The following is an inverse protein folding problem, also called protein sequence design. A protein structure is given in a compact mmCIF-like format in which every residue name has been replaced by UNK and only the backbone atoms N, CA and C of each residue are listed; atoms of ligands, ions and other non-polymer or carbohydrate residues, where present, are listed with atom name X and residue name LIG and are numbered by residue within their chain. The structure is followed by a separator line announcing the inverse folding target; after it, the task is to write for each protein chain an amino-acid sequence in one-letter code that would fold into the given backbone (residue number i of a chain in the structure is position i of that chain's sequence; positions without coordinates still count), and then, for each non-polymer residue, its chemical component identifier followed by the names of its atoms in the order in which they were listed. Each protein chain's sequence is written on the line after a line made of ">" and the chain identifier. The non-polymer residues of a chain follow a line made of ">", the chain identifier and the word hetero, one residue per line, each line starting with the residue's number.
data_IF_361654918693
#
_entry.id   IF_361654918693
#
_cell.length_a   1.000
_cell.length_b   1.000
_cell.length_c   1.000
_cell.angle_alpha   90.00
_cell.angle_beta   90.00
_cell.angle_gamma   90.00
#
_symmetry.space_group_name_H-M   'P 1'
#
loop_
_entity.id
_entity.type
_entity.pdbx_description
1 polymer ?
#
# COMPACT_ATOMS: atom_id res chain seq x y z
N UNK A 1 25.56 -79.04 23.33
CA UNK A 1 24.02 -80.10 22.94
C UNK A 1 23.34 -79.54 21.76
N UNK A 2 24.47 -79.25 20.21
CA UNK A 2 23.81 -79.95 18.92
C UNK A 2 21.79 -80.44 19.03
N UNK A 3 21.24 -79.69 18.44
CA UNK A 3 20.31 -80.15 17.17
C UNK A 3 20.29 -79.31 16.26
N UNK A 4 20.48 -79.58 14.83
CA UNK A 4 20.67 -79.10 13.95
C UNK A 4 18.98 -79.27 13.26
N UNK A 5 18.35 -78.92 12.47
CA UNK A 5 16.89 -79.27 11.88
C UNK A 5 16.47 -77.89 10.81
N UNK A 6 17.19 -78.66 9.82
CA UNK A 6 16.75 -77.95 8.67
C UNK A 6 15.55 -78.19 7.98
N UNK A 7 14.73 -77.35 7.60
CA UNK A 7 13.28 -77.65 6.61
C UNK A 7 13.54 -76.83 5.29
N UNK A 8 13.63 -76.93 4.23
CA UNK A 8 13.06 -75.91 2.86
C UNK A 8 11.93 -76.16 2.64
N UNK A 9 11.58 -74.80 2.39
CA UNK A 9 10.71 -74.72 1.31
C UNK A 9 10.17 -74.66 0.31
N UNK A 10 9.15 -75.04 -0.55
CA UNK A 10 8.95 -74.74 -1.99
C UNK A 10 9.41 -73.47 -2.24
N UNK A 11 9.25 -73.23 -3.70
CA UNK A 11 9.34 -72.32 -4.44
C UNK A 11 7.73 -72.31 -5.20
N UNK A 12 7.22 -71.38 -4.89
CA UNK A 12 5.84 -70.65 -5.86
C UNK A 12 5.96 -69.55 -6.68
N UNK A 13 5.83 -69.83 -8.04
CA UNK A 13 5.68 -69.31 -8.88
C UNK A 13 5.43 -67.73 -8.80
N UNK A 14 6.01 -66.58 -9.57
CA UNK A 14 5.60 -65.21 -10.06
C UNK A 14 4.57 -65.22 -10.46
N UNK A 15 3.67 -63.96 -9.71
CA UNK A 15 2.49 -63.29 -10.50
C UNK A 15 2.99 -61.80 -10.37
N UNK A 16 3.28 -61.77 -11.45
CA UNK A 16 3.87 -60.25 -11.40
C UNK A 16 2.38 -59.44 -10.67
N UNK A 17 2.04 -58.74 -9.67
CA UNK A 17 1.23 -57.39 -9.62
C UNK A 17 1.68 -56.19 -10.26
N UNK A 18 1.26 -55.83 -11.40
CA UNK A 18 0.94 -54.42 -11.93
C UNK A 18 0.71 -54.04 -10.73
N UNK A 19 1.19 -52.93 -10.02
CA UNK A 19 0.59 -51.93 -9.11
C UNK A 19 -0.10 -50.70 -10.22
N UNK A 20 -0.57 -50.46 -10.86
CA UNK A 20 -1.64 -49.16 -11.18
C UNK A 20 -1.48 -48.32 -10.12
N UNK A 21 -0.43 -47.46 -10.03
CA UNK A 21 -0.61 -45.97 -9.40
C UNK A 21 -1.22 -45.17 -10.04
N UNK A 22 -2.33 -45.22 -10.29
CA UNK A 22 -3.32 -44.06 -10.26
C UNK A 22 -3.07 -42.74 -9.43
N UNK A 23 -1.83 -41.77 -9.72
CA UNK A 23 -1.75 -40.92 -8.82
C UNK A 23 -2.96 -39.97 -9.43
N UNK A 24 -4.08 -40.40 -8.38
CA UNK A 24 -5.08 -38.75 -8.68
C UNK A 24 -4.58 -37.82 -7.49
N UNK A 25 -4.47 -36.83 -8.74
CA UNK A 25 -4.16 -35.33 -8.45
C UNK A 25 -5.18 -34.93 -7.27
N UNK A 26 -4.62 -34.98 -6.27
CA UNK A 26 -5.81 -34.28 -5.48
C UNK A 26 -6.16 -32.77 -5.93
N UNK A 27 -7.04 -32.35 -6.79
CA UNK A 27 -7.69 -31.11 -7.16
C UNK A 27 -7.55 -30.41 -5.73
N UNK A 28 -6.86 -29.33 -5.80
CA UNK A 28 -6.75 -28.45 -4.54
C UNK A 28 -8.08 -27.54 -4.64
N UNK A 29 -8.85 -28.01 -3.14
CA UNK A 29 -9.88 -27.77 -3.39
C UNK A 29 -10.08 -25.94 -2.91
N UNK A 30 -10.87 -25.80 -3.64
CA UNK A 30 -10.79 -24.11 -3.86
C UNK A 30 -11.54 -23.96 -2.66
N UNK A 31 -10.72 -22.27 -1.97
CA UNK A 31 -10.78 -21.92 -1.10
C UNK A 31 -12.34 -21.36 -0.88
N UNK A 32 -13.43 -21.45 0.06
CA UNK A 32 -14.37 -20.39 -0.36
C UNK A 32 -14.20 -19.21 -0.15
N UNK A 33 -15.02 -18.30 -0.47
CA UNK A 33 -15.25 -17.22 -0.08
C UNK A 33 -14.70 -16.60 1.55
N UNK A 34 -15.50 -17.23 2.35
CA UNK A 34 -15.54 -17.34 3.72
C UNK A 34 -14.41 -17.50 4.37
N UNK A 35 -13.42 -18.58 4.20
CA UNK A 35 -11.62 -19.22 3.98
C UNK A 35 -11.16 -18.27 3.53
N UNK A 36 -11.25 -17.59 2.20
CA UNK A 36 -10.44 -16.34 2.03
C UNK A 36 -10.90 -15.45 3.36
N UNK A 37 -11.68 -15.07 3.53
CA UNK A 37 -11.86 -13.95 4.83
C UNK A 37 -11.13 -13.76 5.77
N UNK A 38 -11.80 -15.42 6.12
CA UNK A 38 -11.01 -15.67 7.56
C UNK A 38 -9.11 -15.69 7.49
N UNK A 39 -9.29 -16.20 6.35
CA UNK A 39 -7.31 -16.10 6.55
C UNK A 39 -6.89 -13.99 6.41
N UNK A 40 -7.43 -13.26 5.35
CA UNK A 40 -7.37 -11.99 5.54
C UNK A 40 -7.43 -11.59 6.41
N UNK A 41 -8.09 -11.65 7.66
CA UNK A 41 -8.37 -11.48 9.19
C UNK A 41 -7.17 -11.78 9.78
N UNK A 42 -6.85 -13.35 9.65
CA UNK A 42 -5.79 -13.92 10.58
C UNK A 42 -4.51 -13.26 10.22
N UNK A 43 -4.17 -12.86 8.61
CA UNK A 43 -3.19 -11.95 7.71
C UNK A 43 -3.36 -10.36 8.53
N UNK A 44 -4.32 -9.92 8.83
CA UNK A 44 -4.40 -8.82 9.27
C UNK A 44 -3.90 -8.63 10.67
N UNK A 45 -4.17 -9.64 11.11
CA UNK A 45 -3.72 -9.53 12.99
C UNK A 45 -2.36 -9.68 13.09
N UNK A 46 -2.01 -11.20 12.29
CA UNK A 46 -0.96 -11.83 13.07
C UNK A 46 0.39 -11.06 11.94
N UNK A 47 0.17 -10.74 11.25
CA UNK A 47 1.27 -10.16 10.28
C UNK A 47 1.29 -8.43 10.21
N UNK A 48 -0.14 -7.82 9.74
CA UNK A 48 0.07 -6.57 9.00
C UNK A 48 0.04 -5.27 10.96
N UNK A 49 -0.70 -6.48 11.50
CA UNK A 49 -1.02 -5.95 12.95
C UNK A 49 0.58 -6.55 13.69
N UNK A 50 0.66 -7.17 14.05
CA UNK A 50 1.83 -7.80 15.16
C UNK A 50 1.11 -7.57 16.29
N UNK A 51 -0.28 -7.50 16.44
CA UNK A 51 -0.81 -7.58 17.68
C UNK A 51 -0.34 -8.50 18.82
N UNK A 52 0.04 -8.01 20.09
CA UNK A 52 0.34 -8.20 20.83
C UNK A 52 -0.36 -8.68 21.96
N UNK A 53 -0.29 -9.71 22.71
CA UNK A 53 -1.29 -10.27 24.11
C UNK A 53 -1.15 -9.10 25.20
N UNK A 54 -2.57 -8.52 25.09
CA UNK A 54 -3.33 -7.96 26.17
C UNK A 54 -2.92 -5.74 25.67
N UNK A 55 -2.85 -5.73 24.33
CA UNK A 55 -2.70 -4.88 23.93
C UNK A 55 -4.20 -4.48 23.46
N UNK A 56 -4.82 -3.18 23.56
CA UNK A 56 -6.13 -2.51 22.77
C UNK A 56 -6.27 -2.70 21.13
N UNK A 57 -7.05 -2.49 20.77
CA UNK A 57 -7.29 -2.28 19.01
C UNK A 57 -8.14 -1.34 18.88
N UNK A 58 -7.82 -0.59 18.07
CA UNK A 58 -8.93 0.78 17.51
C UNK A 58 -8.89 0.70 16.18
N UNK A 59 -10.05 -0.08 15.77
CA UNK A 59 -10.36 0.17 14.57
C UNK A 59 -11.14 0.61 13.37
N UNK A 60 -11.36 1.03 12.78
CA UNK A 60 -12.40 2.29 11.62
C UNK A 60 -12.53 1.06 10.20
N UNK A 61 -13.47 1.11 10.14
CA UNK A 61 -14.18 0.50 8.98
C UNK A 61 -15.53 0.93 8.39
N UNK A 62 -15.91 0.65 7.11
CA UNK A 62 -17.01 0.80 6.88
C UNK A 62 -18.41 0.30 7.35
N UNK A 63 -19.71 0.09 7.42
CA UNK A 63 -20.62 -0.72 7.91
C UNK A 63 -20.56 -2.10 6.75
N UNK A 64 -20.42 -2.03 5.57
CA UNK A 64 -20.02 -2.72 4.21
C UNK A 64 -19.08 -3.98 4.74
N UNK A 65 -18.26 -3.48 5.11
CA UNK A 65 -16.61 -4.18 6.26
C UNK A 65 -16.98 -5.14 7.06
N UNK A 66 -18.39 -5.03 7.64
CA UNK A 66 -19.19 -6.00 8.61
C UNK A 66 -18.50 -7.64 9.12
N UNK A 67 -18.95 -8.25 7.64
CA UNK A 67 -18.39 -9.62 7.79
C UNK A 67 -16.86 -9.83 8.02
N UNK A 68 -16.00 -9.07 7.70
CA UNK A 68 -14.50 -9.32 7.27
C UNK A 68 -14.35 -8.57 9.35
N UNK A 69 -14.61 -7.56 9.37
CA UNK A 69 -14.45 -6.67 10.91
C UNK A 69 -14.71 -7.66 12.25
N UNK A 70 -15.64 -8.67 12.01
CA UNK A 70 -16.30 -9.62 13.00
C UNK A 70 -14.99 -10.55 13.16
N UNK A 71 -14.51 -11.32 11.53
CA UNK A 71 -13.14 -11.96 11.70
C UNK A 71 -12.01 -11.94 12.30
N UNK A 72 -11.59 -10.19 12.23
CA UNK A 72 -10.63 -9.47 12.44
C UNK A 72 -10.75 -9.34 14.53
N UNK A 73 -12.31 -9.02 14.45
CA UNK A 73 -11.92 -8.75 15.64
C UNK A 73 -12.01 -10.42 16.73
N UNK A 74 -12.36 -11.54 16.42
CA UNK A 74 -12.32 -13.00 16.75
C UNK A 74 -11.09 -13.39 16.50
N UNK A 75 -9.80 -12.99 15.36
CA UNK A 75 -8.51 -13.42 15.63
C UNK A 75 -7.59 -11.94 16.78
N UNK A 76 -8.08 -11.16 16.95
CA UNK A 76 -7.45 -10.40 17.55
C UNK A 76 -7.84 -10.66 18.90
N UNK A 77 -8.54 -11.12 19.72
CA UNK A 77 -9.45 -11.79 21.02
C UNK A 77 -8.35 -13.13 20.81
N UNK A 78 -8.33 -14.47 19.60
CA UNK A 78 -7.50 -15.18 19.94
C UNK A 78 -5.93 -15.06 20.02
N UNK A 79 -5.59 -13.65 19.41
CA UNK A 79 -4.48 -13.29 19.55
C UNK A 79 -4.08 -13.03 21.02
N UNK A 80 -4.98 -12.50 21.64
CA UNK A 80 -4.95 -11.43 23.31
C UNK A 80 -5.47 -10.42 23.40
N UNK A 81 -6.02 -9.72 22.56
CA UNK A 81 -6.47 -8.46 22.81
C UNK A 81 -7.08 -8.51 24.12
N UNK A 82 -6.78 -7.16 24.72
CA UNK A 82 -7.37 -6.61 25.69
C UNK A 82 -8.81 -6.32 25.74
N UNK A 83 -9.61 -5.60 24.32
CA UNK A 83 -10.20 -5.32 23.77
C UNK A 83 -10.23 -4.57 22.29
N UNK A 84 -11.34 -5.08 21.81
CA UNK A 84 -11.78 -4.21 20.54
C UNK A 84 -12.44 -3.49 20.53
N UNK A 85 -11.97 -2.16 19.84
CA UNK A 85 -12.98 -1.13 19.75
C UNK A 85 -13.41 -0.75 18.58
N UNK A 86 -14.32 -0.95 17.89
CA UNK A 86 -14.44 -0.49 16.18
C UNK A 86 -15.24 0.70 16.10
N UNK A 87 -15.16 1.82 14.86
CA UNK A 87 -15.54 3.15 14.73
C UNK A 87 -15.87 2.80 13.11
N UNK A 88 -17.70 2.89 12.98
CA UNK A 88 -17.94 2.58 11.96
C UNK A 88 -18.54 3.86 11.22
N UNK A 89 -17.93 3.64 9.35
CA UNK A 89 -18.79 5.00 8.76
C UNK A 89 -19.48 4.55 7.97
N UNK A 90 -20.63 5.05 7.64
CA UNK A 90 -21.62 4.80 6.26
C UNK A 90 -21.77 5.62 5.40
N UNK A 91 -21.42 5.36 4.07
CA UNK A 91 -21.90 6.67 3.26
C UNK A 91 -23.37 7.34 3.32
N UNK A 92 -24.56 6.32 3.42
CA UNK A 92 -25.76 7.45 3.06
C UNK A 92 -25.91 8.19 4.56
N UNK A 93 -25.36 7.75 5.86
CA UNK A 93 -25.52 9.33 6.58
C UNK A 93 -24.54 10.29 6.01
N UNK A 94 -23.22 9.91 5.63
CA UNK A 94 -21.75 10.95 5.46
C UNK A 94 -23.25 11.70 4.41
N UNK A 95 -23.16 11.26 3.41
CA UNK A 95 -24.29 11.98 2.55
C UNK A 95 -25.50 13.07 3.12
N UNK A 96 -26.00 12.57 4.27
CA UNK A 96 -27.53 12.90 4.66
C UNK A 96 -26.94 14.90 5.44
N UNK A 97 -25.75 14.27 6.08
CA UNK A 97 -24.57 15.46 6.32
C UNK A 97 -24.53 16.85 4.89
N UNK A 98 -24.45 16.41 4.10
CA UNK A 98 -24.63 17.27 2.75
C UNK A 98 -25.55 18.14 2.12
N UNK A 99 -26.69 17.29 2.53
CA UNK A 99 -28.03 17.54 2.16
C UNK A 99 -28.60 18.26 3.03
N UNK A 100 -28.51 18.15 4.59
CA UNK A 100 -29.55 18.51 5.24
C UNK A 100 -28.93 19.05 6.82
N UNK A 101 -27.65 18.86 6.69
CA UNK A 101 -26.90 19.79 7.78
C UNK A 101 -26.81 21.24 7.45
N UNK A 102 -26.95 22.71 8.56
CA UNK A 102 -26.55 23.35 8.70
C UNK A 102 -25.02 23.83 7.83
N UNK A 103 -24.98 24.88 7.10
CA UNK A 103 -23.44 25.39 6.21
C UNK A 103 -22.66 24.85 7.18
N UNK A 104 -22.62 25.97 8.91
CA UNK A 104 -21.98 26.09 9.59
C UNK A 104 -21.06 24.49 10.48
N UNK A 105 -21.77 23.45 10.11
CA UNK A 105 -21.55 21.83 10.40
C UNK A 105 -20.43 21.55 9.26
N UNK A 106 -19.85 22.35 8.56
CA UNK A 106 -18.98 21.38 7.92
C UNK A 106 -17.45 22.18 8.29
N UNK A 107 -17.68 23.64 9.32
CA UNK A 107 -16.53 23.21 9.59
C UNK A 107 -16.02 22.89 11.57
N UNK A 108 -17.05 21.96 11.86
CA UNK A 108 -16.79 21.22 12.76
C UNK A 108 -16.44 19.65 12.48
N UNK A 109 -15.73 19.43 13.43
CA UNK A 109 -15.44 17.34 13.65
C UNK A 109 -15.50 16.90 14.88
N UNK A 110 -16.04 15.79 15.41
CA UNK A 110 -16.30 15.07 16.49
C UNK A 110 -14.83 15.25 17.04
N UNK A 111 -14.55 16.25 17.62
CA UNK A 111 -12.94 16.39 18.51
C UNK A 111 -12.98 15.30 19.24
N UNK A 112 -13.89 14.77 20.44
CA UNK A 112 -13.56 14.11 21.38
C UNK A 112 -13.62 12.80 20.72
N UNK A 113 -13.95 12.64 19.62
CA UNK A 113 -13.93 10.95 18.86
C UNK A 113 -11.86 10.68 18.34
N UNK A 114 -11.26 11.98 18.29
CA UNK A 114 -9.79 12.05 17.53
C UNK A 114 -9.37 11.97 18.88
N UNK A 115 -10.02 12.92 19.98
CA UNK A 115 -8.66 13.00 21.31
C UNK A 115 -8.95 12.18 22.00
N UNK A 116 -10.08 10.99 22.33
CA UNK A 116 -10.17 9.54 22.33
C UNK A 116 -9.31 8.53 21.92
N UNK A 117 -9.13 8.26 19.84
CA UNK A 117 -8.62 7.55 19.99
C UNK A 117 -6.92 7.90 19.91
N UNK A 118 -6.51 9.40 20.14
CA UNK A 118 -5.28 9.34 20.43
C UNK A 118 -4.63 9.32 21.92
N UNK A 119 -5.80 9.58 22.46
CA UNK A 119 -5.86 8.86 24.33
C UNK A 119 -5.22 7.24 24.38
N UNK A 120 -6.34 6.43 23.20
CA UNK A 120 -5.91 5.24 23.11
C UNK A 120 -4.78 4.92 22.79
N UNK A 121 -3.78 5.72 21.81
CA UNK A 121 -2.76 4.92 21.17
C UNK A 121 -1.81 5.74 22.03
N UNK A 122 -1.98 6.88 22.50
CA UNK A 122 -0.85 7.16 23.90
C UNK A 122 -0.70 6.31 24.47
N UNK A 123 -1.83 5.66 25.01
CA UNK A 123 -1.84 4.32 26.17
C UNK A 123 -1.45 2.47 25.69
N UNK A 124 -0.74 2.87 24.40
CA UNK A 124 -0.28 1.87 23.38
C UNK A 124 -1.15 0.65 22.68
N UNK A 125 -2.39 1.38 22.52
CA UNK A 125 -3.45 0.56 21.62
C UNK A 125 -2.92 0.96 19.97
N UNK A 126 -2.88 -0.67 19.46
CA UNK A 126 -2.57 -0.54 18.05
C UNK A 126 -3.78 -0.22 17.23
N UNK A 127 -3.43 0.02 16.04
CA UNK A 127 -4.77 0.75 14.74
C UNK A 127 -4.49 -0.29 13.90
N UNK A 128 -5.90 -0.84 13.40
CA UNK A 128 -6.17 -1.22 12.25
C UNK A 128 -7.49 -0.41 11.44
N UNK A 129 -6.88 -0.32 10.27
CA UNK A 129 -8.33 0.52 9.56
C UNK A 129 -8.60 -0.69 8.38
N UNK A 130 -9.94 -0.78 7.49
CA UNK A 130 -10.00 -0.96 6.68
C UNK A 130 -10.69 -0.37 5.56
N UNK A 131 -10.16 -0.35 4.52
CA UNK A 131 -10.57 0.24 3.48
C UNK A 131 -11.17 -0.23 2.36
N UNK A 132 -11.88 0.54 1.73
CA UNK A 132 -12.80 0.11 0.72
C UNK A 132 -13.91 1.39 0.90
N UNK A 133 -13.81 2.18 1.13
CA UNK A 133 -14.77 3.53 0.86
C UNK A 133 -15.29 3.45 -0.64
N UNK A 134 -16.55 4.11 -1.00
CA UNK A 134 -16.50 4.42 -2.25
C UNK A 134 -15.53 5.79 -2.76
N UNK A 135 -15.01 6.02 -3.92
CA UNK A 135 -14.26 6.52 -4.21
C UNK A 135 -15.00 7.68 -5.15
N UNK A 136 -16.18 7.55 -5.07
CA UNK A 136 -17.19 8.93 -5.96
C UNK A 136 -18.36 9.24 -4.99
N UNK A 137 -18.00 9.08 -3.48
CA UNK A 137 -19.08 9.43 -2.57
C UNK A 137 -19.70 11.05 -2.62
N UNK A 138 -18.59 11.62 -2.77
CA UNK A 138 -18.68 13.07 -2.63
C UNK A 138 -18.45 14.21 -3.72
N UNK A 139 -18.64 13.39 -5.13
CA UNK A 139 -18.57 13.72 -6.25
C UNK A 139 -18.73 15.01 -6.87
N UNK A 140 -20.71 14.78 -6.46
CA UNK A 140 -21.75 15.46 -6.72
C UNK A 140 -21.98 16.58 -5.67
N UNK A 141 -21.00 16.42 -4.29
CA UNK A 141 -21.74 17.33 -3.34
C UNK A 141 -20.46 19.03 -3.64
N UNK A 142 -20.95 20.16 -3.03
CA UNK A 142 -20.29 21.09 -3.07
C UNK A 142 -18.91 20.80 -2.68
N UNK A 143 -18.11 21.34 -3.67
CA UNK A 143 -16.44 21.01 -3.63
C UNK A 143 -15.94 21.89 -2.12
N UNK A 144 -16.61 23.39 -1.43
CA UNK A 144 -16.24 24.16 -0.67
C UNK A 144 -16.40 23.65 0.42
N UNK A 145 -18.01 23.12 0.78
CA UNK A 145 -18.54 22.59 1.71
C UNK A 145 -17.69 21.01 1.91
N UNK A 146 -17.13 20.04 1.11
CA UNK A 146 -16.11 18.81 1.34
C UNK A 146 -15.45 19.39 1.68
N UNK A 147 -14.57 20.68 1.22
CA UNK A 147 -13.18 21.18 1.37
C UNK A 147 -13.01 21.45 2.54
N UNK A 148 -13.75 22.40 3.57
CA UNK A 148 -14.13 22.76 4.89
C UNK A 148 -14.26 21.67 5.91
N UNK A 149 -14.92 20.46 5.42
CA UNK A 149 -15.55 19.17 6.20
C UNK A 149 -14.07 18.56 6.32
N UNK A 150 -13.77 18.34 5.50
CA UNK A 150 -12.11 17.63 5.07
C UNK A 150 -11.14 18.26 6.10
N UNK A 151 -10.78 19.79 6.02
CA UNK A 151 -10.15 20.37 6.74
C UNK A 151 -10.06 20.45 8.10
N UNK A 152 -11.61 20.10 8.72
CA UNK A 152 -11.71 20.30 10.48
C UNK A 152 -11.69 19.13 10.83
N UNK A 153 -12.04 18.30 9.87
CA UNK A 153 -11.21 16.89 10.21
C UNK A 153 -10.10 16.49 10.33
N UNK A 154 -8.80 16.92 9.17
CA UNK A 154 -7.54 16.93 9.55
C UNK A 154 -6.77 17.66 10.79
N UNK A 155 -7.20 18.45 11.13
CA UNK A 155 -7.27 19.38 12.09
C UNK A 155 -7.63 18.80 13.59
N UNK A 156 -8.52 18.25 13.97
CA UNK A 156 -9.33 17.25 14.54
C UNK A 156 -8.41 15.82 14.72
N UNK A 157 -8.28 15.26 13.90
CA UNK A 157 -7.49 14.04 13.84
C UNK A 157 -5.71 14.48 13.96
N UNK A 158 -5.26 15.18 13.20
CA UNK A 158 -3.85 15.75 13.55
C UNK A 158 -3.17 14.70 14.60
N UNK A 159 -3.19 15.50 16.16
CA UNK A 159 -2.64 14.84 17.18
C UNK A 159 -2.57 13.08 17.42
N UNK A 160 -3.51 12.45 17.10
CA UNK A 160 -4.05 10.94 16.41
C UNK A 160 -3.04 10.25 15.68
N UNK A 161 -3.29 11.00 14.69
CA UNK A 161 -2.51 10.62 13.35
C UNK A 161 -1.11 10.86 13.37
N UNK A 162 -0.28 11.62 14.40
CA UNK A 162 0.79 12.02 14.31
C UNK A 162 1.11 10.72 15.11
N UNK A 163 0.92 10.08 16.17
CA UNK A 163 1.59 8.90 16.17
C UNK A 163 1.43 7.56 15.29
N UNK A 164 0.28 7.66 14.48
CA UNK A 164 0.66 6.74 13.51
C UNK A 164 1.59 7.44 12.72
N UNK A 165 1.92 8.61 12.10
CA UNK A 165 2.64 8.56 10.89
C UNK A 165 3.96 8.54 11.13
N UNK A 166 4.28 8.65 12.64
CA UNK A 166 5.98 8.93 13.27
C UNK A 166 5.98 7.29 13.78
N UNK A 167 4.75 6.07 13.06
CA UNK A 167 5.41 4.93 13.82
C UNK A 167 5.15 4.69 15.26
N UNK A 168 4.73 5.67 16.29
CA UNK A 168 4.64 5.16 17.61
C UNK A 168 3.86 4.47 18.14
N UNK A 169 3.25 3.74 17.30
CA UNK A 169 2.37 2.22 17.61
C UNK A 169 2.40 1.36 16.21
N UNK A 170 2.29 0.34 16.61
CA UNK A 170 1.80 -0.81 15.56
C UNK A 170 0.72 -0.70 15.01
N UNK A 171 0.68 -0.65 13.54
CA UNK A 171 -0.65 -0.11 12.81
C UNK A 171 -0.59 -1.03 11.84
N UNK A 172 -2.21 -0.79 11.15
CA UNK A 172 -1.96 -1.62 9.65
C UNK A 172 -3.76 -1.05 8.82
N UNK A 173 -2.75 -1.28 7.45
CA UNK A 173 -4.59 -0.93 6.75
C UNK A 173 -4.54 -2.47 5.72
N UNK A 174 -5.61 -2.88 6.32
CA UNK A 174 -6.41 -4.00 5.17
C UNK A 174 -7.63 -3.84 4.28
N UNK A 175 -7.86 -4.36 2.64
CA UNK A 175 -8.76 -4.02 2.21
C UNK A 175 -10.04 -4.35 2.60
N UNK A 176 -11.37 -4.13 1.69
CA UNK A 176 -12.57 -4.89 1.86
C UNK A 176 -13.59 -4.49 0.60
N UNK A 177 -13.56 -5.50 -0.12
CA UNK A 177 -14.19 -4.83 -1.59
C UNK A 177 -15.94 -4.82 -0.92
N UNK A 178 -16.14 -3.39 -1.49
CA UNK A 178 -17.80 -2.85 -1.04
C UNK A 178 -18.32 -2.64 -2.35
N UNK A 179 -19.97 -2.59 -2.22
CA UNK A 179 -20.61 -2.64 -3.59
C UNK A 179 -20.14 -1.27 -4.39
N UNK A 180 -20.02 -0.09 -3.49
CA UNK A 180 -19.73 1.05 -4.16
C UNK A 180 -18.60 1.12 -4.84
N UNK A 181 -17.39 0.45 -4.33
CA UNK A 181 -16.22 0.74 -4.73
C UNK A 181 -16.05 -0.47 -5.91
N UNK A 182 -16.33 -1.53 -5.62
CA UNK A 182 -16.63 -2.55 -7.12
C UNK A 182 -17.44 -1.68 -8.42
N UNK A 183 -18.71 -1.31 -8.51
CA UNK A 183 -19.65 -0.22 -9.45
C UNK A 183 -18.20 0.76 -9.81
N UNK A 184 -17.23 1.04 -8.99
CA UNK A 184 -16.44 2.04 -9.80
C UNK A 184 -15.24 1.50 -10.82
N UNK A 185 -14.63 0.33 -9.99
CA UNK A 185 -13.38 -0.28 -10.66
C UNK A 185 -13.96 -1.25 -12.04
N UNK A 186 -15.46 -1.89 -12.09
CA UNK A 186 -15.83 -2.29 -12.63
C UNK A 186 -17.20 -1.55 -13.41
N UNK A 187 -17.23 -0.60 -14.17
CA UNK A 187 -18.46 0.24 -14.43
C UNK A 187 -19.19 -0.55 -14.86
N UNK A 188 -19.08 -1.62 -16.17
CA UNK A 188 -19.78 -2.55 -17.29
C UNK A 188 -20.15 -3.83 -16.74
N UNK A 189 -19.73 -4.51 -15.38
CA UNK A 189 -20.33 -5.18 -15.09
C UNK A 189 -21.63 -5.39 -14.00
N UNK A 190 -22.20 -6.45 -13.96
CA UNK A 190 -23.36 -7.11 -12.96
C UNK A 190 -22.78 -6.47 -11.25
N UNK A 191 -23.65 -5.71 -10.93
CA UNK A 191 -23.11 -6.01 -9.09
C UNK A 191 -22.42 -6.28 -8.54
N UNK A 192 -23.02 -7.66 -8.77
CA UNK A 192 -22.66 -8.72 -8.18
C UNK A 192 -21.04 -9.45 -8.84
N UNK A 193 -21.07 -9.65 -9.93
CA UNK A 193 -19.91 -10.02 -10.76
C UNK A 193 -18.33 -8.99 -9.79
N UNK A 194 -18.94 -7.53 -10.16
CA UNK A 194 -18.09 -6.73 -10.29
C UNK A 194 -17.59 -6.91 -8.74
N UNK A 195 -18.09 -7.17 -7.47
CA UNK A 195 -17.62 -7.26 -6.40
C UNK A 195 -17.05 -8.68 -5.64
N UNK A 196 -17.52 -9.36 -6.73
CA UNK A 196 -16.85 -10.59 -6.82
C UNK A 196 -15.35 -10.72 -7.35
N UNK A 197 -15.23 -10.59 -8.15
CA UNK A 197 -14.02 -9.64 -8.94
C UNK A 197 -13.03 -8.90 -8.06
N UNK A 198 -13.53 -7.46 -7.25
CA UNK A 198 -12.87 -7.22 -6.73
C UNK A 198 -12.53 -7.63 -5.54
N UNK A 199 -12.84 -8.52 -4.96
CA UNK A 199 -12.42 -9.58 -3.67
C UNK A 199 -11.49 -10.63 -4.45
N UNK A 200 -11.32 -11.08 -5.38
CA UNK A 200 -10.50 -11.95 -6.02
C UNK A 200 -9.04 -11.29 -6.55
N UNK A 201 -9.75 -9.98 -6.25
CA UNK A 201 -8.66 -9.25 -6.75
C UNK A 201 -7.85 -8.68 -5.64
N UNK A 202 -8.20 -8.20 -4.45
CA UNK A 202 -7.63 -8.18 -2.98
C UNK A 202 -7.08 -9.16 -2.42
N UNK A 203 -8.02 -10.34 -2.74
CA UNK A 203 -7.54 -11.82 -1.83
C UNK A 203 -6.15 -11.88 -2.65
N UNK A 204 -5.90 -11.86 -4.07
CA UNK A 204 -4.69 -12.43 -4.49
C UNK A 204 -3.40 -11.63 -4.52
N UNK A 205 -4.17 -9.96 -3.94
CA UNK A 205 -2.70 -9.06 -3.35
C UNK A 205 -2.58 -9.34 -2.17
N UNK A 206 -3.26 -9.49 -1.18
CA UNK A 206 -3.64 -9.71 0.11
C UNK A 206 -2.52 -11.37 -0.07
N UNK A 207 -2.46 -11.98 -0.81
CA UNK A 207 -1.41 -13.96 -0.88
C UNK A 207 -2.42 -14.25 -0.05
N UNK A 208 -3.72 -14.05 0.36
CA UNK A 208 -4.55 -15.14 0.67
C UNK A 208 -5.00 -16.44 0.51
N UNK A 209 -4.68 -16.73 -0.71
CA UNK A 209 -4.39 -18.07 -1.73
C UNK A 209 -3.24 -18.66 -1.71
N UNK A 210 -2.32 -17.96 -0.79
CA UNK A 210 -1.50 -19.24 -0.54
C UNK A 210 -1.29 -20.34 -0.23
N UNK A 211 -0.84 -21.04 0.32
CA UNK A 211 -1.11 -22.37 1.15
C UNK A 211 -0.82 -22.06 2.78
N UNK A 212 -0.19 -21.36 2.99
CA UNK A 212 0.09 -20.58 3.74
C UNK A 212 0.00 -19.02 4.20
N UNK A 213 -1.06 -18.42 3.86
CA UNK A 213 -0.34 -16.83 3.52
C UNK A 213 0.18 -16.11 4.97
N UNK A 214 0.60 -16.28 5.79
CA UNK A 214 1.30 -15.78 7.19
C UNK A 214 3.03 -15.93 6.58
N UNK A 215 3.21 -17.35 6.24
CA UNK A 215 4.60 -17.36 5.82
C UNK A 215 4.56 -16.95 4.73
N UNK A 216 3.75 -16.83 3.28
CA UNK A 216 3.88 -16.02 2.16
C UNK A 216 4.11 -14.68 2.47
N UNK A 217 3.41 -13.94 3.66
CA UNK A 217 3.39 -12.55 3.50
C UNK A 217 5.04 -12.55 4.63
N UNK A 218 5.26 -13.44 5.10
CA UNK A 218 6.85 -13.39 5.94
C UNK A 218 7.91 -13.54 4.82
N UNK A 219 7.83 -14.03 4.22
CA UNK A 219 8.67 -14.11 3.00
C UNK A 219 9.03 -13.25 1.99
N UNK A 220 7.05 -12.86 1.74
CA UNK A 220 7.38 -11.06 0.87
C UNK A 220 8.05 -10.00 1.78
N UNK A 221 7.82 -10.21 2.91
CA UNK A 221 8.49 -8.78 3.72
C UNK A 221 9.83 -8.86 3.54
N UNK A 222 10.13 -10.03 3.70
CA UNK A 222 11.41 -10.38 3.65
C UNK A 222 12.69 -9.93 2.85
N UNK A 223 11.68 -10.47 1.44
CA UNK A 223 11.92 -9.87 0.41
C UNK A 223 12.07 -8.48 0.07
N UNK A 224 11.45 -7.47 0.69
CA UNK A 224 11.32 -6.05 0.30
C UNK A 224 12.44 -5.87 0.88
N UNK A 225 12.86 -6.02 2.31
CA UNK A 225 14.07 -5.67 3.55
C UNK A 225 15.46 -5.95 2.61
N UNK A 226 15.38 -6.73 2.00
CA UNK A 226 16.50 -7.78 1.25
C UNK A 226 16.87 -6.79 -0.09
N UNK A 227 15.64 -6.20 -0.94
CA UNK A 227 15.91 -5.10 -1.90
C UNK A 227 16.32 -3.67 -1.05
N UNK A 228 15.49 -3.31 -0.11
CA UNK A 228 15.64 -1.70 0.52
C UNK A 228 17.32 -2.19 1.07
N UNK A 229 17.63 -3.35 1.70
CA UNK A 229 18.98 -3.72 2.24
C UNK A 229 20.38 -3.48 1.07
N UNK A 230 19.59 -4.19 -0.22
CA UNK A 230 21.11 -3.91 -1.43
C UNK A 230 21.00 -2.20 -1.58
N UNK A 231 19.46 -1.67 -2.02
CA UNK A 231 19.69 -0.40 -2.15
C UNK A 231 20.54 0.43 -0.96
N UNK A 232 20.06 0.33 -0.29
CA UNK A 232 21.27 0.95 1.18
C UNK A 232 22.54 0.95 1.13
N UNK A 233 22.73 -0.20 0.79
CA UNK A 233 24.41 -1.00 0.82
C UNK A 233 24.96 -0.04 -0.50
N UNK A 234 24.50 0.02 -1.32
CA UNK A 234 24.67 0.89 -3.01
C UNK A 234 24.79 2.07 -3.02
N UNK A 235 24.06 2.72 -2.26
CA UNK A 235 23.94 3.64 -1.86
C UNK A 235 24.15 4.93 -3.47
N UNK A 236 23.47 4.55 -4.52
CA UNK A 236 23.39 5.26 -5.55
C UNK A 236 22.86 6.40 -5.60
N UNK A 237 23.79 7.57 -6.38
CA UNK A 237 23.87 8.98 -5.87
C UNK A 237 22.37 9.56 -6.63
N UNK A 238 22.21 8.60 -7.86
CA UNK A 238 20.52 8.68 -8.82
C UNK A 238 20.18 7.69 -9.30
N UNK A 239 19.03 7.43 -9.71
CA UNK A 239 18.31 6.99 -10.64
C UNK A 239 18.57 7.23 -12.17
N UNK A 240 18.48 6.56 -13.10
CA UNK A 240 18.43 6.57 -14.35
C UNK A 240 16.69 5.89 -14.83
N UNK A 241 16.09 6.28 -15.29
CA UNK A 241 14.99 5.58 -16.06
C UNK A 241 15.21 5.72 -17.79
N UNK A 242 14.33 4.89 -18.26
CA UNK A 242 14.20 4.99 -19.52
C UNK A 242 12.73 3.88 -20.14
N UNK A 243 12.37 4.35 -20.77
CA UNK A 243 10.90 3.75 -21.16
C UNK A 243 9.99 4.10 -22.03
N UNK A 244 9.30 4.09 -23.16
CA UNK A 244 8.35 4.87 -23.63
C UNK A 244 8.22 6.24 -23.34
N UNK A 245 8.57 7.14 -23.72
CA UNK A 245 8.14 8.71 -23.51
C UNK A 245 8.62 9.35 -22.22
N UNK A 246 9.93 8.08 -21.36
CA UNK A 246 10.57 8.20 -20.58
C UNK A 246 11.95 8.44 -20.39
N UNK A 247 12.56 9.52 -20.13
CA UNK A 247 13.76 9.76 -20.27
C UNK A 247 14.24 10.83 -18.86
N UNK A 248 14.90 9.96 -17.87
CA UNK A 248 14.16 11.04 -16.65
C UNK A 248 15.84 10.50 -15.89
N UNK A 249 16.31 11.45 -15.30
CA UNK A 249 17.36 11.28 -14.47
C UNK A 249 16.53 12.11 -12.62
N UNK A 250 17.27 10.96 -11.88
CA UNK A 250 16.68 11.79 -10.46
C UNK A 250 17.53 11.33 -9.39
N UNK A 251 18.00 12.16 -9.14
CA UNK A 251 18.99 12.35 -7.80
C UNK A 251 18.12 11.66 -6.29
N UNK A 252 19.26 11.42 -5.67
CA UNK A 252 18.22 10.84 -3.98
C UNK A 252 18.61 11.90 -3.15
N UNK A 253 18.76 12.15 -2.47
CA UNK A 253 18.92 13.28 -0.64
C UNK A 253 19.73 12.90 -0.66
N UNK A 254 20.43 13.51 0.36
CA UNK A 254 21.49 13.43 1.05
C UNK A 254 21.23 12.21 1.99
N UNK A 255 21.56 11.08 2.47
CA UNK A 255 21.97 10.54 3.76
C UNK A 255 20.16 9.42 3.30
N UNK A 256 19.48 9.57 2.45
CA UNK A 256 19.07 8.56 1.85
C UNK A 256 18.35 7.47 2.25
N UNK A 257 17.54 7.05 3.05
CA UNK A 257 17.11 4.81 3.07
C UNK A 257 16.06 4.96 2.41
N UNK A 258 16.26 3.80 2.10
CA UNK A 258 15.24 2.72 1.08
C UNK A 258 14.33 2.26 2.37
N UNK A 259 13.55 2.03 2.40
CA UNK A 259 12.48 1.28 3.26
C UNK A 259 11.54 0.52 1.96
N UNK A 260 10.98 -0.37 2.99
CA UNK A 260 10.01 -1.38 2.15
C UNK A 260 9.25 -2.81 3.11
N UNK A 261 8.27 -2.91 3.56
CA UNK A 261 7.56 -3.69 4.20
C UNK A 261 7.04 -3.60 5.08
N UNK A 262 7.46 -4.34 6.48
CA UNK A 262 7.15 -4.02 7.31
C UNK A 262 8.00 -2.86 8.52
N UNK A 263 8.21 -2.65 9.63
CA UNK A 263 8.58 -2.21 10.73
C UNK A 263 8.32 -2.13 12.17
N UNK A 264 9.74 -2.10 12.62
CA UNK A 264 9.33 -1.57 14.03
C UNK A 264 8.75 -0.40 14.24
N UNK A 265 7.96 -0.54 15.00
CA UNK A 265 6.95 0.63 16.12
C UNK A 265 7.77 1.30 17.03
N UNK A 266 7.55 2.34 18.04
CA UNK A 266 8.38 3.19 19.06
C UNK A 266 7.53 2.22 20.12
N UNK A 267 6.60 1.37 20.38
CA UNK A 267 6.40 0.18 20.83
C UNK A 267 6.93 -0.47 20.96
N UNK A 268 7.88 -0.50 19.87
CA UNK A 268 8.84 -2.35 20.01
C UNK A 268 8.25 -3.40 19.17
N UNK A 269 6.75 -3.10 18.54
CA UNK A 269 5.91 -4.05 18.17
C UNK A 269 6.20 -4.10 16.09
N UNK A 270 6.64 -5.25 16.08
CA UNK A 270 6.54 -5.17 14.27
C UNK A 270 5.16 -4.87 13.74
N UNK A 271 5.13 -4.49 12.60
CA UNK A 271 3.76 -4.29 12.16
C UNK A 271 4.32 -4.01 9.93
N UNK A 272 3.32 -4.57 9.68
CA UNK A 272 3.23 -4.28 8.15
C UNK A 272 2.50 -2.95 7.89
N UNK A 273 2.48 -1.96 7.83
CA UNK A 273 1.50 -0.67 7.65
C UNK A 273 0.41 -0.66 6.56
N UNK A 274 1.33 -1.38 5.21
CA UNK A 274 0.27 -1.08 4.27
C UNK A 274 0.07 -2.93 3.76
N UNK A 275 -0.58 -3.53 3.65
CA UNK A 275 -1.60 -4.48 3.22
C UNK A 275 -2.75 -4.64 1.67
N UNK A 276 -2.20 -4.75 0.42
CA UNK A 276 -0.70 -5.33 0.11
C UNK A 276 0.37 -4.00 0.37
N UNK A 277 1.22 -4.42 -0.12
CA UNK A 277 2.56 -3.51 -0.06
C UNK A 277 3.25 -4.44 -1.23
N UNK A 278 4.33 -3.52 -2.00
CA UNK A 278 4.98 -4.08 -3.27
C UNK A 278 6.48 -3.63 -3.52
N UNK A 279 6.32 -2.68 -2.78
CA UNK A 279 7.23 -1.20 -3.21
C UNK A 279 8.70 -1.42 -2.30
N UNK A 280 9.42 -0.15 -2.19
CA UNK A 280 10.85 -0.04 -1.80
C UNK A 280 10.88 1.32 -2.33
N UNK A 281 11.03 2.15 -1.55
CA UNK A 281 10.76 3.57 -1.88
C UNK A 281 11.78 4.46 -0.80
N UNK A 282 12.01 5.77 -1.26
CA UNK A 282 12.90 6.75 -0.92
C UNK A 282 12.67 7.84 -0.76
N UNK A 283 13.52 9.39 -0.38
CA UNK A 283 13.35 10.31 -1.02
C UNK A 283 14.16 10.74 -2.17
N UNK A 284 13.56 11.17 -3.34
CA UNK A 284 14.70 12.14 -4.00
C UNK A 284 15.18 13.37 -3.80
N UNK A 285 16.23 14.12 -4.24
CA UNK A 285 16.38 15.25 -3.24
C UNK A 285 15.76 16.48 -4.62
N UNK A 286 14.83 17.21 -3.67
CA UNK A 286 13.99 18.18 -4.68
C UNK A 286 14.49 19.02 -5.70
N UNK A 287 16.06 19.26 -5.89
CA UNK A 287 16.31 19.71 -6.73
C UNK A 287 17.58 18.92 -7.79
N UNK A 288 17.29 17.93 -8.20
CA UNK A 288 18.07 16.98 -8.97
C UNK A 288 17.27 15.83 -9.78
N UNK A 289 16.42 16.49 -10.15
CA UNK A 289 15.25 16.19 -11.51
C UNK A 289 15.20 16.47 -12.65
N UNK A 290 15.99 15.96 -13.65
CA UNK A 290 15.97 16.36 -14.67
C UNK A 290 15.32 15.24 -16.06
N UNK A 291 14.89 15.76 -17.04
CA UNK A 291 14.79 15.25 -18.04
C UNK A 291 12.66 14.81 -18.28
N UNK A 292 12.54 14.25 -18.86
CA UNK A 292 11.15 13.86 -19.11
C UNK A 292 10.23 12.45 -18.96
N UNK A 293 9.37 12.28 -17.95
CA UNK A 293 8.38 11.52 -17.20
C UNK A 293 7.06 11.76 -17.93
N UNK A 294 6.67 10.01 -18.42
CA UNK A 294 5.06 10.05 -18.55
C UNK A 294 4.69 9.24 -17.77
N UNK A 295 3.35 9.12 -17.08
CA UNK A 295 2.55 8.77 -16.20
C UNK A 295 1.98 7.31 -17.11
N UNK A 296 2.09 6.00 -17.06
CA UNK A 296 1.88 4.53 -17.50
C UNK A 296 0.58 4.17 -17.00
N UNK A 297 0.10 4.89 -16.21
CA UNK A 297 -1.07 4.92 -15.42
C UNK A 297 -2.32 6.24 -15.47
N UNK A 298 -3.67 5.93 -15.56
CA UNK A 298 -4.55 7.20 -14.67
C UNK A 298 -4.11 7.67 -14.03
N UNK A 299 -4.44 9.08 -13.17
CA UNK A 299 -4.40 9.00 -12.02
C UNK A 299 -5.81 9.47 -11.39
N UNK A 300 -6.25 8.80 -10.04
CA UNK A 300 -7.57 9.72 -10.00
C UNK A 300 -7.15 10.90 -9.07
N UNK A 301 -7.76 12.07 -9.01
CA UNK A 301 -7.16 12.85 -7.43
C UNK A 301 -8.81 13.97 -7.96
N UNK A 302 -9.39 13.70 -6.42
CA UNK A 302 -9.99 14.40 -6.25
C UNK A 302 -11.67 14.16 -6.96
N UNK A 303 -11.79 13.04 -7.31
CA UNK A 303 -12.86 12.41 -8.19
C UNK A 303 -12.66 12.53 -9.10
N UNK A 304 -11.73 13.52 -10.14
CA UNK A 304 -11.50 13.87 -11.18
C UNK A 304 -9.90 12.49 -12.04
N UNK A 305 -9.93 12.19 -13.08
CA UNK A 305 -9.67 11.50 -13.80
C UNK A 305 -8.36 12.02 -14.54
N UNK A 306 -7.14 12.17 -14.65
CA UNK A 306 -6.30 12.62 -15.10
C UNK A 306 -5.80 10.96 -16.28
N UNK A 307 -5.70 12.07 -17.33
CA UNK A 307 -4.65 10.75 -18.05
C UNK A 307 -3.74 11.52 -19.06
N UNK A 308 -2.72 10.55 -19.77
CA UNK A 308 -1.95 10.64 -20.50
C UNK A 308 -0.86 12.03 -19.87
N UNK A 309 -0.66 12.15 -18.46
CA UNK A 309 0.38 12.51 -18.06
C UNK A 309 1.41 12.68 -18.53
N UNK A 310 2.17 13.92 -18.76
CA UNK A 310 3.91 13.75 -19.30
C UNK A 310 3.93 15.18 -18.83
N UNK A 311 5.13 14.87 -18.27
CA UNK A 311 6.03 15.91 -17.33
C UNK A 311 7.52 16.43 -17.75
N UNK A 312 7.89 17.70 -17.53
CA UNK A 312 9.43 17.77 -17.86
C UNK A 312 9.60 18.41 -16.36
N UNK A 313 11.00 18.14 -16.14
CA UNK A 313 11.66 18.51 -15.01
C UNK A 313 13.02 19.24 -15.77
N UNK A 314 13.40 20.26 -14.34
CA UNK A 314 14.79 21.09 -14.98
C UNK A 314 15.02 21.37 -13.66
N UNK A 315 16.56 20.72 -12.90
CA UNK A 315 16.80 20.97 -11.59
C UNK A 315 15.92 20.75 -10.70
N UNK A 316 15.24 19.39 -10.43
CA UNK A 316 14.16 19.64 -9.44
C UNK A 316 12.91 20.06 -9.53
N UNK A 317 12.50 20.80 -11.20
CA UNK A 317 11.08 21.55 -10.75
C UNK A 317 10.78 21.07 -12.01
N UNK A 318 8.77 20.94 -11.79
CA UNK A 318 8.15 21.19 -13.11
C UNK A 318 8.42 22.26 -13.85
N UNK A 319 8.79 22.07 -15.43
CA UNK A 319 8.26 23.21 -15.61
C UNK A 319 7.61 23.37 -16.85
N UNK A 320 7.10 21.98 -17.42
CA UNK A 320 6.37 21.73 -18.50
C UNK A 320 5.21 20.53 -17.76
N UNK A 321 4.46 20.73 -17.57
CA UNK A 321 3.27 19.50 -17.77
C UNK A 321 2.07 19.56 -18.48
N UNK A 322 1.68 18.78 -19.09
CA UNK A 322 0.29 18.11 -20.32
C UNK A 322 -0.53 16.86 -19.55
N UNK A 323 -1.90 16.95 -20.14
CA UNK A 323 -2.18 15.50 -19.50
C UNK A 323 -3.20 15.98 -20.62
N UNK A 324 -3.62 14.60 -21.05
CA UNK A 324 -4.59 14.40 -22.23
C UNK A 324 -5.91 14.93 -21.71
N UNK A 325 -6.18 14.69 -20.43
CA UNK A 325 -7.41 14.80 -19.84
C UNK A 325 -7.43 15.59 -18.47
N UNK A 326 -8.08 16.16 -18.30
CA UNK A 326 -7.87 16.72 -16.79
C UNK A 326 -6.66 17.68 -16.35
N UNK A 327 -6.27 18.45 -18.15
CA UNK A 327 -5.22 19.29 -17.60
C UNK A 327 -5.14 20.66 -16.77
N UNK A 328 -6.38 20.84 -16.62
CA UNK A 328 -6.55 22.39 -15.47
C UNK A 328 -6.65 21.54 -14.02
N UNK A 329 -6.99 19.95 -14.17
CA UNK A 329 -6.68 19.68 -12.12
C UNK A 329 -5.34 19.30 -12.38
N UNK A 330 -4.29 19.02 -12.93
CA UNK A 330 -2.72 18.76 -13.14
C UNK A 330 -2.01 19.95 -12.50
N UNK A 331 -2.78 21.24 -13.39
CA UNK A 331 -2.45 22.59 -13.01
C UNK A 331 -2.50 22.86 -11.83
N UNK A 332 -3.77 22.98 -11.30
CA UNK A 332 -3.92 23.25 -9.89
C UNK A 332 -3.63 22.54 -8.80
N UNK A 333 -3.19 21.24 -9.02
CA UNK A 333 -2.41 20.18 -8.31
C UNK A 333 -0.93 20.91 -8.10
N UNK A 334 0.00 20.88 -9.43
CA UNK A 334 1.13 21.32 -9.39
C UNK A 334 1.17 23.08 -8.86
N UNK A 335 0.44 24.02 -8.71
CA UNK A 335 0.50 25.26 -7.94
C UNK A 335 -0.26 25.52 -7.04
N UNK A 336 -0.21 24.43 -6.29
CA UNK A 336 -0.46 24.39 -4.88
C UNK A 336 0.18 24.91 -3.64
N UNK A 337 1.21 24.54 -4.07
CA UNK A 337 2.51 25.36 -3.22
C UNK A 337 3.40 24.87 -4.09
N UNK A 338 4.67 25.93 -3.87
CA UNK A 338 5.90 25.89 -4.51
C UNK A 338 6.92 24.28 -4.43
N UNK A 339 6.09 23.70 -3.32
CA UNK A 339 6.81 22.46 -3.31
C UNK A 339 6.02 21.07 -3.96
N UNK A 340 4.77 21.05 -4.20
CA UNK A 340 4.27 21.15 -5.29
C UNK A 340 4.09 20.55 -6.80
N UNK A 341 5.34 21.42 -7.04
CA UNK A 341 6.10 21.11 -8.92
C UNK A 341 7.45 20.26 -8.55
N UNK A 342 7.14 19.73 -6.94
CA UNK A 342 8.74 19.09 -7.39
C UNK A 342 8.41 17.65 -6.53
N UNK A 343 9.79 16.73 -6.38
CA UNK A 343 9.26 15.60 -5.85
C UNK A 343 9.66 15.04 -4.80
N UNK A 344 8.87 14.48 -3.62
CA UNK A 344 8.82 13.69 -2.37
C UNK A 344 9.18 12.46 -2.38
N UNK A 345 8.44 11.57 -3.14
CA UNK A 345 8.83 10.08 -3.37
C UNK A 345 9.54 9.59 -4.71
N UNK A 346 10.36 8.87 -4.57
CA UNK A 346 10.50 7.34 -5.91
C UNK A 346 10.10 6.14 -5.09
N UNK A 347 9.59 5.53 -5.63
CA UNK A 347 9.30 3.92 -5.24
C UNK A 347 9.54 2.65 -6.75
N UNK A 348 10.05 1.61 -5.98
CA UNK A 348 9.89 0.81 -7.25
C UNK A 348 9.40 -0.47 -6.52
N UNK A 349 8.60 -0.59 -7.31
CA UNK A 349 7.82 -2.21 -7.73
C UNK A 349 8.07 -2.49 -8.65
N UNK A 350 8.33 -4.03 -9.35
CA UNK A 350 7.95 -5.25 -10.31
C UNK A 350 6.81 -5.23 -10.68
N UNK A 351 7.12 -5.02 -11.93
CA UNK A 351 5.82 -5.60 -13.18
C UNK A 351 4.89 -6.53 -12.68
N UNK A 352 5.72 -8.00 -11.92
CA UNK A 352 4.94 -8.97 -11.82
C UNK A 352 4.57 -9.22 -10.61
N UNK A 353 4.38 -7.86 -9.97
CA UNK A 353 3.43 -7.84 -8.55
C UNK A 353 2.26 -7.65 -8.83
N UNK A 354 1.57 -8.93 -7.94
CA UNK A 354 -0.26 -9.35 -7.90
C UNK A 354 -0.81 -8.00 -8.29
N UNK A 355 -0.54 -7.11 -8.10
CA UNK A 355 -1.49 -5.52 -7.96
C UNK A 355 -1.57 -5.28 -9.60
N UNK A 356 -0.20 -5.24 -9.99
CA UNK A 356 0.40 -4.84 -11.87
C UNK A 356 -0.11 -6.09 -12.40
N UNK A 357 -0.05 -6.91 -12.52
CA UNK A 357 -0.62 -8.44 -13.06
C UNK A 357 -1.75 -8.28 -13.26
N UNK A 358 -2.83 -7.58 -12.09
CA UNK A 358 -3.94 -7.80 -12.20
C UNK A 358 -4.85 -6.67 -13.59
N UNK A 359 -3.68 -5.93 -13.85
CA UNK A 359 -4.32 -4.56 -15.18
C UNK A 359 -5.36 -3.75 -14.32
N UNK A 360 -5.95 -4.09 -13.38
CA UNK A 360 -6.86 -2.69 -12.67
C UNK A 360 -6.38 -1.70 -12.34
N UNK A 361 -6.78 -0.43 -12.17
CA UNK A 361 -7.08 0.72 -12.00
C UNK A 361 -7.79 0.68 -10.74
N UNK A 362 -7.18 0.56 -9.62
CA UNK A 362 -8.52 0.30 -8.41
C UNK A 362 -8.79 1.39 -7.45
N UNK A 363 -8.40 2.80 -8.12
CA UNK A 363 -9.43 4.08 -7.45
C UNK A 363 -9.09 4.36 -6.24
N UNK A 364 -8.13 3.56 -5.50
CA UNK A 364 -7.50 3.55 -4.12
C UNK A 364 -6.37 3.35 -3.96
N UNK A 365 -5.25 4.50 -3.52
CA UNK A 365 -3.96 4.74 -3.17
C UNK A 365 -3.17 3.26 -2.79
N UNK A 366 -3.75 2.54 -1.78
CA UNK A 366 -3.20 1.26 -1.02
C UNK A 366 -2.85 0.68 -2.37
N UNK A 367 -3.41 0.46 -3.41
CA UNK A 367 -3.46 -0.60 -4.39
C UNK A 367 -2.46 0.61 -5.52
N UNK A 368 -3.44 1.46 -5.84
CA UNK A 368 -2.41 2.14 -7.59
C UNK A 368 -0.79 2.23 -6.76
N UNK A 369 -0.60 2.71 -5.83
CA UNK A 369 0.56 3.08 -5.15
C UNK A 369 1.70 2.27 -5.85
N UNK A 370 1.00 0.44 -5.41
CA UNK A 370 1.73 -0.80 -5.65
C UNK A 370 1.77 -1.62 -7.09
N UNK A 371 0.96 -0.62 -7.67
CA UNK A 371 0.71 -1.09 -9.27
C UNK A 371 2.08 -1.46 -10.30
N UNK A 372 2.52 -0.57 -9.51
CA UNK A 372 3.91 0.36 -10.70
C UNK A 372 5.23 0.86 -9.90
N UNK A 373 6.24 0.85 -10.38
CA UNK A 373 7.20 1.94 -10.00
C UNK A 373 6.20 3.28 -10.08
N UNK A 374 6.44 4.35 -8.92
CA UNK A 374 5.69 5.61 -9.34
C UNK A 374 6.85 6.34 -8.69
N UNK A 375 6.59 7.88 -8.40
CA UNK A 375 6.62 8.90 -8.26
C UNK A 375 5.76 10.16 -7.29
N UNK A 376 6.52 10.30 -6.19
CA UNK A 376 4.72 11.62 -5.91
C UNK A 376 5.77 12.76 -5.89
N UNK A 377 5.11 13.57 -6.44
CA UNK A 377 5.15 15.02 -5.99
C UNK A 377 4.61 15.84 -4.96
N UNK A 378 5.37 16.30 -4.15
CA UNK A 378 4.93 17.20 -3.22
C UNK A 378 6.21 16.99 -1.85
N UNK A 379 5.57 16.61 -0.90
CA UNK A 379 5.65 16.43 0.92
C UNK A 379 6.77 15.38 0.59
N UNK A 380 8.11 15.20 1.34
CA UNK A 380 8.99 13.92 1.89
C UNK A 380 8.85 13.51 2.47
N UNK A 381 8.76 12.16 3.13
CA UNK A 381 8.73 11.06 4.42
C UNK A 381 10.45 11.64 4.99
N UNK A 382 10.09 12.32 6.19
CA UNK A 382 11.66 12.47 6.70
C UNK A 382 12.28 10.84 7.28
N UNK A 383 11.01 10.02 7.61
CA UNK A 383 11.93 8.64 7.74
C UNK A 383 12.32 7.75 6.78
N UNK A 384 13.04 8.61 5.35
CA UNK A 384 13.56 7.91 4.54
C UNK A 384 14.73 8.93 4.50
N UNK A 385 15.18 9.33 5.39
CA UNK A 385 16.83 9.89 5.68
C UNK A 385 17.02 9.52 6.87
N UNK A 386 18.47 9.14 7.11
CA UNK A 386 19.19 8.97 8.47
C UNK A 386 18.41 10.24 9.55
N UNK A 387 18.23 9.38 10.39
CA UNK A 387 17.61 10.13 11.57
C UNK A 387 16.66 11.45 11.45
N UNK A 388 16.43 11.24 10.16
CA UNK A 388 14.88 12.49 9.79
C UNK A 388 14.42 12.64 11.07
N UNK A 389 13.51 11.80 11.22
CA UNK A 389 13.04 11.93 12.43
C UNK A 389 12.37 13.06 13.36
N UNK A 390 14.52 13.64 13.86
CA UNK A 390 14.53 14.59 14.72
C UNK A 390 15.68 15.46 14.12
N UNK A 391 15.16 15.46 12.54
CA UNK A 391 15.89 16.74 12.12
C UNK A 391 14.12 17.69 11.85
N UNK A 392 14.89 19.38 12.06
CA UNK A 392 14.23 20.49 11.58
C UNK A 392 13.66 20.61 9.95
N UNK A 393 12.73 20.94 9.52
CA UNK A 393 12.48 21.49 8.16
C UNK A 393 13.25 21.89 7.40
N UNK A 394 14.33 23.19 7.96
CA UNK A 394 15.43 23.56 7.52
C UNK A 394 16.62 22.45 7.21
N UNK A 395 16.82 21.48 8.29
CA UNK A 395 17.81 20.45 7.98
C UNK A 395 17.72 19.33 7.09
N UNK A 396 15.92 18.74 7.01
CA UNK A 396 15.61 18.15 6.07
C UNK A 396 15.68 18.47 4.49
N UNK A 397 15.38 20.06 4.40
CA UNK A 397 15.85 20.51 3.36
C UNK A 397 16.86 20.82 2.74
N UNK A 398 17.68 20.84 4.06
CA UNK A 398 19.29 20.88 3.34
C UNK A 398 19.73 19.73 2.88
N UNK A 399 19.49 18.34 3.50
CA UNK A 399 19.48 17.18 2.97
C UNK A 399 18.97 16.98 1.44
N UNK A 400 17.62 17.67 0.96
CA UNK A 400 17.84 17.89 -0.04
C UNK A 400 15.75 17.20 0.11
N UNK A 401 15.50 17.00 0.72
CA UNK A 401 14.38 16.13 1.31
C UNK A 401 13.14 17.62 0.72
N UNK A 402 12.00 17.87 0.10
CA UNK A 402 10.81 18.78 -0.03
C UNK A 402 10.00 18.79 0.93
N UNK A 403 9.24 19.74 0.83
CA UNK A 403 7.91 20.09 1.89
C UNK A 403 6.95 20.58 0.72
N UNK A 404 5.90 20.77 1.17
CA UNK A 404 4.17 20.53 0.38
C UNK A 404 3.42 20.11 1.19
N UNK A 405 2.34 21.20 0.80
CA UNK A 405 1.04 20.79 1.06
C UNK A 405 0.43 19.14 0.34
N UNK A 406 0.71 18.86 0.13
CA UNK A 406 0.30 17.83 -1.22
C UNK A 406 1.71 16.11 -1.13
N UNK A 407 0.86 15.53 -1.00
CA UNK A 407 1.68 13.94 -1.38
C UNK A 407 0.81 13.09 -2.51
N UNK A 408 1.25 13.35 -3.83
CA UNK A 408 0.40 12.55 -4.92
C UNK A 408 1.57 11.64 -5.46
N UNK A 409 0.57 10.40 -5.59
CA UNK A 409 1.99 9.56 -6.07
C UNK A 409 1.07 9.17 -7.37
N UNK A 410 2.24 9.02 -8.64
CA UNK A 410 1.34 8.78 -9.83
C UNK A 410 2.58 7.38 -10.64
N UNK A 411 1.89 6.54 -11.42
CA UNK A 411 2.59 5.69 -11.69
C UNK A 411 3.43 5.76 -13.45
N UNK A 412 4.81 5.17 -13.35
CA UNK A 412 5.48 5.47 -13.91
C UNK A 412 6.01 4.29 -14.92
N UNK A 413 5.69 3.03 -14.27
CA UNK A 413 6.23 1.69 -14.26
C UNK A 413 5.83 0.88 -15.64
N UNK A 414 6.26 0.18 -16.04
CA UNK A 414 5.69 -1.00 -16.86
C UNK A 414 6.64 -1.69 -17.38
N UNK A 415 6.06 -2.75 -17.93
CA UNK A 415 7.03 -3.56 -18.89
C UNK A 415 8.09 -3.19 -19.86
N UNK A 416 7.72 -2.12 -19.99
CA UNK A 416 9.00 -1.43 -21.30
C UNK A 416 10.25 -0.37 -19.82
N UNK A 417 10.34 -0.61 -19.07
CA UNK A 417 10.62 0.41 -17.85
C UNK A 417 12.31 0.05 -17.29
N UNK A 418 13.43 0.57 -17.97
CA UNK A 418 14.57 -0.14 -17.96
C UNK A 418 15.26 0.92 -16.79
N UNK A 419 15.63 0.98 -15.55
CA UNK A 419 16.08 1.63 -14.48
C UNK A 419 17.59 1.54 -14.03
N UNK A 420 18.31 2.26 -14.13
CA UNK A 420 19.84 1.88 -13.64
C UNK A 420 20.40 2.89 -12.05
N UNK A 421 21.24 2.66 -11.39
CA UNK A 421 21.62 2.63 -10.44
C UNK A 421 22.75 3.73 -10.51
N UNK A 422 22.80 5.04 -10.63
CA UNK A 422 24.19 5.84 -10.48
C UNK A 422 24.97 5.93 -9.53
N UNK A 423 26.37 5.30 -9.58
CA UNK A 423 27.12 5.53 -8.59
C UNK A 423 27.47 7.06 -8.45
N UNK A 424 28.35 7.02 -6.70
CA UNK A 424 28.38 8.39 -6.74
C UNK A 424 29.75 9.00 -7.95
N UNK A 425 30.47 7.88 -8.70
CA UNK A 425 31.46 8.33 -9.52
C UNK A 425 30.78 8.61 -10.86
N UNK A 426 29.63 8.13 -11.22
CA UNK A 426 28.55 8.50 -12.28
C UNK A 426 28.53 6.87 -12.82
N UNK A 427 28.80 5.95 -12.51
CA UNK A 427 29.01 4.44 -12.99
C UNK A 427 27.56 3.85 -12.93
N UNK A 428 26.66 3.94 -14.44
CA UNK A 428 25.52 3.32 -13.99
C UNK A 428 25.81 1.91 -14.23
N UNK A 429 24.50 1.21 -13.05
CA UNK A 429 24.46 0.11 -12.69
C UNK A 429 23.44 -0.47 -12.99
N UNK A 430 22.41 -1.86 -13.73
CA UNK A 430 21.41 -2.26 -14.30
C UNK A 430 20.85 -2.60 -12.88
N UNK A 431 19.57 -1.77 -12.12
CA UNK A 431 18.80 -2.31 -11.33
C UNK A 431 17.43 -2.65 -11.46
N UNK A 432 16.86 -2.36 -12.51
CA UNK A 432 15.36 -2.86 -12.81
C UNK A 432 15.74 -2.92 -14.71
N UNK A 433 14.81 -4.24 -15.43
CA UNK A 433 15.22 -4.17 -17.30
C UNK A 433 13.52 -4.99 -17.17
N UNK A 434 12.73 -4.42 -18.13
CA UNK A 434 12.03 -4.48 -18.74
C UNK A 434 10.68 -4.70 -17.39
N UNK A 435 10.92 -3.95 -16.38
CA UNK A 435 10.20 -3.73 -15.03
C UNK A 435 10.14 -4.15 -13.87
N UNK A 436 11.30 -5.13 -14.09
CA UNK A 436 11.87 -6.00 -13.49
C UNK A 436 13.04 -6.19 -12.06
N UNK A 437 13.29 -6.81 -11.43
CA UNK A 437 14.51 -6.55 -10.87
C UNK A 437 15.47 -7.42 -11.67
N UNK A 438 16.94 -7.32 -11.47
CA UNK A 438 17.89 -7.71 -11.97
C UNK A 438 18.98 -8.38 -11.14
#
# INVERSE_FOLDING_TARGET
>A
MICKGSHAWPAHSGQAYTKDMTTAAIASEQLTHEQKLDRLAEVAIRVGLGLERGQELVMTASLDALPLVRRITEHAYRAGASLVTTLFSDDETTLMRYKFAPDESFDRAPAWLYDGMGAAFKSGAARLAVAGANPSLLSNEDPEKVGRANRAVSQAYRPALELITRHEINWTIVACATPAWAAAVFPNDEPAAALEKLWDAIFKASRVDADDPVAAWKSHDATLHKRAGYLNYKRYAALQYRGPGTDFRLGLAEDHLWLGGGTTAGNGLYCIPNMPTEEVFTTPHKDRADGVVTATKPLSHQGTMIEGIQVRFEKGRIVEAKATRGQEVLEKLIDTDEGARRLGEVALVPHSSPIASSGLLFLNTLFDENAACHIALGQAYSSCLRDGDKLTQEQLAAKGANSSLIHVDWMIGSDKLDIDGITASGTAEPLMRQGEWV
#
